data_IF_808855437344
#
_entry.id   IF_808855437344
#
_cell.length_a   1.000
_cell.length_b   1.000
_cell.length_c   1.000
_cell.angle_alpha   90.00
_cell.angle_beta   90.00
_cell.angle_gamma   90.00
#
_symmetry.space_group_name_H-M   'P 1'
#
loop_
_entity.id
_entity.type
_entity.pdbx_description
1 polymer ?
#
# COMPACT_ATOMS: atom_id res chain seq x y z
N UNK A 1 4.96 -33.26 -56.48
CA UNK A 1 4.04 -31.89 -55.29
C UNK A 1 5.01 -32.50 -53.91
N UNK A 2 5.95 -31.36 -54.12
CA UNK A 2 6.76 -31.08 -52.76
C UNK A 2 7.46 -29.81 -53.03
N UNK A 3 7.11 -28.57 -52.44
CA UNK A 3 7.71 -27.59 -52.06
C UNK A 3 6.76 -26.46 -52.53
N UNK A 4 6.43 -25.97 -51.30
CA UNK A 4 5.95 -24.83 -51.13
C UNK A 4 5.72 -23.98 -49.46
N UNK A 5 6.04 -24.86 -48.98
CA UNK A 5 6.18 -24.88 -47.03
C UNK A 5 7.42 -24.04 -46.77
N UNK A 6 8.58 -23.01 -47.10
CA UNK A 6 9.49 -22.90 -46.60
C UNK A 6 9.97 -21.10 -46.72
N UNK A 7 8.90 -20.78 -47.19
CA UNK A 7 9.23 -18.86 -47.11
C UNK A 7 8.42 -18.11 -46.14
N UNK A 8 7.48 -19.11 -45.54
CA UNK A 8 6.95 -17.53 -44.04
C UNK A 8 8.12 -17.99 -42.55
N UNK A 9 8.78 -19.06 -42.42
CA UNK A 9 9.38 -19.37 -41.44
C UNK A 9 10.68 -18.48 -40.82
N UNK A 10 11.41 -17.75 -42.51
CA UNK A 10 12.49 -17.37 -41.83
C UNK A 10 12.37 -15.84 -42.04
N UNK A 11 11.08 -15.10 -42.72
CA UNK A 11 10.84 -13.58 -42.95
C UNK A 11 9.96 -13.15 -41.28
N UNK A 12 9.43 -14.29 -40.51
CA UNK A 12 8.95 -14.26 -39.28
C UNK A 12 10.09 -13.90 -38.27
N UNK A 13 11.02 -14.52 -38.45
CA UNK A 13 12.36 -14.62 -38.06
C UNK A 13 13.28 -13.46 -37.65
N UNK A 14 13.63 -12.94 -39.10
CA UNK A 14 13.94 -11.78 -39.31
C UNK A 14 13.15 -10.57 -39.12
N UNK A 15 11.93 -10.30 -38.73
CA UNK A 15 11.27 -9.38 -37.81
C UNK A 15 10.94 -9.13 -36.27
N UNK A 16 11.39 -10.61 -35.54
CA UNK A 16 11.46 -10.54 -34.59
C UNK A 16 12.66 -10.02 -34.12
N UNK A 17 14.12 -10.44 -34.69
CA UNK A 17 15.44 -9.95 -34.92
C UNK A 17 15.57 -8.37 -34.66
N UNK A 18 14.74 -7.83 -35.78
CA UNK A 18 15.12 -6.61 -35.82
C UNK A 18 14.28 -5.37 -34.72
N UNK A 19 13.25 -6.20 -34.29
CA UNK A 19 12.37 -5.74 -33.38
C UNK A 19 13.61 -5.71 -32.10
N UNK A 20 14.13 -6.81 -31.66
CA UNK A 20 15.16 -6.90 -30.29
C UNK A 20 15.75 -5.90 -30.31
N UNK A 21 16.83 -5.83 -31.68
CA UNK A 21 18.01 -5.47 -32.20
C UNK A 21 17.64 -3.80 -31.97
N UNK A 22 16.11 -2.68 -32.14
CA UNK A 22 15.73 -2.07 -31.82
C UNK A 22 15.38 -1.44 -30.37
N UNK A 23 15.10 -2.33 -29.91
CA UNK A 23 15.04 -2.35 -28.26
C UNK A 23 16.31 -2.59 -27.01
N UNK A 24 17.52 -3.47 -27.95
CA UNK A 24 18.60 -2.89 -27.23
C UNK A 24 19.18 -1.88 -27.79
N UNK A 25 19.05 -1.64 -28.73
CA UNK A 25 19.65 -0.28 -29.14
C UNK A 25 19.23 1.10 -28.43
N UNK A 26 18.39 1.34 -28.47
CA UNK A 26 17.61 2.12 -27.22
C UNK A 26 17.61 1.59 -25.56
N UNK A 27 17.84 0.67 -25.29
CA UNK A 27 18.08 0.48 -23.58
C UNK A 27 19.70 0.95 -23.49
N UNK A 28 20.85 0.68 -24.76
CA UNK A 28 22.05 0.77 -24.47
C UNK A 28 22.52 2.33 -24.76
N UNK A 29 21.78 2.85 -25.61
CA UNK A 29 21.85 4.48 -25.58
C UNK A 29 21.67 5.15 -24.30
N UNK A 30 19.96 4.62 -23.68
CA UNK A 30 19.58 5.09 -22.34
C UNK A 30 20.97 4.83 -21.63
N UNK A 31 21.47 3.49 -21.23
CA UNK A 31 21.95 3.80 -20.66
C UNK A 31 23.68 4.35 -20.45
N UNK A 32 24.06 4.25 -21.48
CA UNK A 32 25.35 5.46 -21.94
C UNK A 32 25.51 6.52 -21.96
N UNK A 33 24.31 7.00 -22.30
CA UNK A 33 23.69 8.42 -21.91
C UNK A 33 23.87 9.08 -20.45
N UNK A 34 23.15 7.69 -19.53
CA UNK A 34 23.50 8.20 -18.19
C UNK A 34 24.57 8.51 -17.74
N UNK A 35 25.60 7.89 -18.37
CA UNK A 35 27.18 8.24 -17.83
C UNK A 35 27.76 8.75 -18.55
N UNK A 36 27.13 9.78 -20.09
CA UNK A 36 27.92 10.72 -20.72
C UNK A 36 28.69 9.90 -21.58
N UNK A 37 28.59 8.70 -22.00
CA UNK A 37 29.40 8.27 -22.95
C UNK A 37 28.56 7.71 -24.21
N UNK A 38 29.30 7.48 -25.09
CA UNK A 38 28.46 6.89 -26.79
C UNK A 38 28.73 5.73 -26.62
N UNK A 39 27.80 5.12 -26.88
CA UNK A 39 27.38 3.74 -27.37
C UNK A 39 29.01 3.25 -28.71
N UNK A 40 29.28 2.02 -27.98
CA UNK A 40 30.41 1.70 -29.35
C UNK A 40 29.65 0.84 -30.00
N UNK A 41 30.00 1.02 -31.14
CA UNK A 41 29.71 0.08 -32.57
C UNK A 41 30.19 -1.03 -32.64
N UNK A 42 28.82 -1.98 -32.52
CA UNK A 42 28.64 -3.71 -32.44
C UNK A 42 28.38 -4.18 -33.44
N UNK A 43 28.80 -5.38 -34.02
CA UNK A 43 28.12 -5.89 -35.11
C UNK A 43 26.67 -6.28 -34.63
N UNK A 44 25.98 -6.00 -35.27
CA UNK A 44 24.37 -6.34 -34.67
C UNK A 44 23.80 -7.51 -35.49
N UNK A 45 24.74 -8.21 -36.22
CA UNK A 45 24.75 -9.48 -37.09
C UNK A 45 24.27 -11.00 -36.93
N UNK A 46 25.49 -10.67 -35.15
CA UNK A 46 25.36 -12.34 -34.99
C UNK A 46 24.32 -12.50 -33.94
N UNK A 47 23.49 -13.43 -34.48
CA UNK A 47 22.37 -13.59 -33.38
C UNK A 47 22.57 -13.90 -32.17
N UNK A 48 23.66 -14.42 -31.58
CA UNK A 48 23.71 -15.28 -30.62
C UNK A 48 23.89 -14.14 -29.66
N UNK A 49 24.62 -12.80 -30.43
CA UNK A 49 24.67 -11.36 -29.59
C UNK A 49 23.76 -10.51 -28.96
N UNK A 50 22.86 -10.52 -29.64
CA UNK A 50 21.60 -9.76 -29.64
C UNK A 50 20.95 -10.45 -29.00
N UNK A 51 20.81 -11.89 -29.14
CA UNK A 51 19.75 -12.60 -28.01
C UNK A 51 20.35 -12.50 -26.36
N UNK A 52 21.84 -12.55 -26.50
CA UNK A 52 22.29 -12.76 -24.84
C UNK A 52 22.08 -10.87 -24.57
N UNK A 53 22.40 -9.70 -25.51
CA UNK A 53 22.30 -8.25 -24.98
C UNK A 53 20.60 -8.01 -24.57
N UNK A 54 19.43 -8.85 -25.52
CA UNK A 54 18.21 -8.76 -25.21
C UNK A 54 17.80 -8.93 -23.55
N UNK A 55 18.41 -10.18 -23.40
CA UNK A 55 18.28 -10.89 -21.75
C UNK A 55 18.82 -10.43 -21.02
N UNK A 56 19.92 -9.81 -21.32
CA UNK A 56 20.84 -8.25 -20.20
C UNK A 56 20.08 -7.23 -20.25
N UNK A 57 19.63 -6.61 -20.97
CA UNK A 57 18.56 -5.57 -20.63
C UNK A 57 17.47 -5.92 -20.51
N UNK A 58 16.75 -6.58 -20.46
CA UNK A 58 14.96 -7.39 -19.88
C UNK A 58 15.52 -7.41 -18.64
N UNK A 59 16.84 -8.16 -18.20
CA UNK A 59 16.72 -8.72 -16.64
C UNK A 59 17.04 -7.05 -15.96
N UNK A 60 17.93 -6.14 -16.77
CA UNK A 60 18.76 -5.03 -15.76
C UNK A 60 17.21 -4.18 -15.93
N UNK A 61 16.50 -3.70 -16.76
CA UNK A 61 15.23 -3.52 -16.49
C UNK A 61 14.54 -3.52 -15.60
N UNK A 62 13.97 -5.15 -15.80
CA UNK A 62 13.50 -5.59 -14.36
C UNK A 62 13.71 -5.38 -13.09
N UNK A 63 14.94 -5.40 -12.77
CA UNK A 63 15.92 -4.62 -11.67
C UNK A 63 15.81 -3.58 -11.22
N UNK A 64 15.88 -2.51 -11.93
CA UNK A 64 16.10 -0.90 -11.70
C UNK A 64 14.40 -0.95 -11.67
N UNK A 65 13.42 -1.53 -12.35
CA UNK A 65 11.61 -1.35 -11.74
C UNK A 65 12.06 -1.66 -10.27
N UNK A 66 12.07 -2.60 -9.94
CA UNK A 66 12.22 -3.46 -8.40
C UNK A 66 12.93 -2.43 -7.66
N UNK A 67 14.07 -2.12 -7.99
CA UNK A 67 14.60 -1.26 -6.76
C UNK A 67 14.16 -0.18 -6.99
N UNK A 68 13.60 0.42 -7.72
CA UNK A 68 12.80 1.93 -7.85
C UNK A 68 11.99 2.06 -7.47
N UNK A 69 10.93 0.62 -7.20
CA UNK A 69 10.14 0.62 -6.49
C UNK A 69 10.10 0.49 -4.84
N UNK A 70 11.18 -0.44 -4.68
CA UNK A 70 11.74 -0.20 -3.36
C UNK A 70 12.32 1.27 -2.76
N UNK A 71 13.09 1.90 -3.42
CA UNK A 71 13.39 3.22 -3.10
C UNK A 71 12.21 4.11 -2.92
N UNK A 72 11.16 4.05 -3.75
CA UNK A 72 9.93 4.77 -3.39
C UNK A 72 9.38 4.67 -2.28
N UNK A 73 8.69 2.74 -1.58
CA UNK A 73 8.77 2.53 -0.46
C UNK A 73 9.35 2.75 0.64
N UNK A 74 10.77 2.67 0.61
CA UNK A 74 11.72 3.21 1.92
C UNK A 74 11.32 5.16 2.12
N UNK A 75 11.11 5.62 0.96
CA UNK A 75 11.26 7.36 1.22
C UNK A 75 9.60 7.11 1.98
N UNK A 76 8.66 6.84 1.29
CA UNK A 76 7.24 6.54 2.02
C UNK A 76 6.89 6.22 3.31
N UNK A 77 7.75 4.68 4.20
CA UNK A 77 7.97 4.84 4.87
C UNK A 77 8.65 5.95 6.13
N UNK A 78 9.87 6.39 5.30
CA UNK A 78 10.46 7.48 6.07
C UNK A 78 9.78 8.69 6.26
N UNK A 79 8.77 8.79 5.48
CA UNK A 79 8.17 9.69 5.76
C UNK A 79 6.93 9.80 7.04
N UNK A 80 6.67 8.74 7.17
CA UNK A 80 5.60 7.85 7.75
C UNK A 80 6.60 7.81 9.00
N UNK A 81 7.22 7.40 9.27
CA UNK A 81 8.29 7.66 10.73
C UNK A 81 8.20 8.76 11.61
N UNK A 82 8.46 9.63 10.01
CA UNK A 82 9.03 11.51 10.62
C UNK A 82 7.68 12.10 11.06
N UNK A 83 6.28 11.31 10.21
CA UNK A 83 5.37 12.22 11.12
C UNK A 83 4.84 11.41 12.30
N UNK A 84 5.01 10.34 12.29
CA UNK A 84 5.03 9.27 13.74
C UNK A 84 5.87 10.05 14.37
N UNK A 85 7.11 10.46 14.79
CA UNK A 85 8.13 10.87 15.68
C UNK A 85 7.49 12.44 16.00
N UNK A 86 7.04 12.83 14.65
CA UNK A 86 6.18 14.53 15.30
C UNK A 86 5.31 14.95 16.21
N UNK A 87 3.90 13.38 15.52
CA UNK A 87 3.08 13.43 16.88
C UNK A 87 3.46 12.70 18.32
N UNK A 88 4.45 12.19 18.09
CA UNK A 88 4.63 11.66 19.91
C UNK A 88 5.31 13.05 20.31
N UNK A 89 6.60 13.66 19.89
CA UNK A 89 6.76 14.70 20.46
C UNK A 89 5.80 16.41 20.57
N UNK A 90 4.27 15.76 19.78
CA UNK A 90 3.57 16.70 20.07
C UNK A 90 2.79 16.47 21.58
N UNK A 91 2.88 14.93 21.80
CA UNK A 91 2.20 14.67 22.54
C UNK A 91 2.82 13.94 24.06
N UNK A 92 4.18 14.71 23.70
CA UNK A 92 5.21 14.32 25.22
C UNK A 92 5.18 16.11 25.49
N UNK A 93 5.30 17.12 24.21
CA UNK A 93 5.19 18.35 24.75
C UNK A 93 3.53 18.66 25.60
N UNK A 94 2.40 18.24 24.95
CA UNK A 94 1.15 18.56 25.86
C UNK A 94 1.31 18.31 27.22
N UNK A 95 1.78 16.92 27.37
CA UNK A 95 2.14 16.75 28.76
C UNK A 95 3.24 17.29 29.84
N UNK A 96 4.15 18.17 28.84
CA UNK A 96 5.24 18.71 29.20
C UNK A 96 6.55 17.73 29.67
N UNK A 97 6.35 16.81 28.97
CA UNK A 97 7.43 15.62 28.97
C UNK A 97 8.64 15.82 27.69
N UNK A 98 8.54 16.92 26.77
CA UNK A 98 9.56 16.83 25.77
C UNK A 98 10.88 17.10 26.11
N UNK A 99 11.44 17.60 27.02
CA UNK A 99 12.94 17.77 27.65
C UNK A 99 12.90 17.69 29.21
N UNK A 100 12.73 16.08 29.40
CA UNK A 100 13.11 15.10 30.78
C UNK A 100 14.29 15.44 30.84
N UNK A 101 15.44 15.98 32.51
CA UNK A 101 16.38 15.96 32.12
C UNK A 101 16.67 14.29 32.84
N UNK A 102 18.44 13.85 32.41
CA UNK A 102 18.37 12.51 32.21
C UNK A 102 18.59 12.36 33.40
N UNK A 103 18.34 12.92 34.62
CA UNK A 103 18.80 12.53 36.10
C UNK A 103 17.17 11.55 36.31
N UNK A 104 16.00 11.88 35.65
CA UNK A 104 14.85 11.85 35.72
C UNK A 104 13.97 10.78 34.68
N UNK A 105 14.87 10.37 33.58
CA UNK A 105 14.14 9.69 32.60
C UNK A 105 14.23 7.98 33.47
N UNK A 106 15.74 7.87 33.65
CA UNK A 106 15.60 6.22 34.75
C UNK A 106 14.02 5.59 35.32
N UNK A 107 14.20 6.78 36.16
CA UNK A 107 13.03 6.58 37.40
C UNK A 107 11.05 6.99 36.29
N UNK A 108 11.01 7.43 35.80
CA UNK A 108 10.02 7.46 34.59
C UNK A 108 9.76 6.47 33.96
N UNK A 109 11.18 5.98 33.35
CA UNK A 109 11.08 4.70 32.67
C UNK A 109 10.21 3.42 33.60
N UNK A 110 11.00 3.18 34.85
CA UNK A 110 10.58 2.64 35.90
C UNK A 110 9.09 2.58 36.19
N UNK A 111 8.67 3.88 36.61
CA UNK A 111 7.22 3.94 36.86
C UNK A 111 6.18 3.48 35.76
N UNK A 112 6.77 3.88 34.48
CA UNK A 112 5.92 3.75 32.81
C UNK A 112 5.87 1.95 33.09
N UNK A 113 6.80 1.32 33.39
CA UNK A 113 7.19 0.12 32.94
C UNK A 113 6.02 -0.85 34.00
N UNK A 114 6.04 -0.08 35.35
CA UNK A 114 5.42 -0.72 36.11
C UNK A 114 3.81 -0.37 36.14
N UNK A 115 3.40 0.58 35.70
CA UNK A 115 1.80 1.46 35.35
C UNK A 115 1.56 -0.13 33.92
N UNK A 116 2.60 -0.03 33.23
CA UNK A 116 2.23 -0.85 32.20
C UNK A 116 1.88 -2.52 32.60
N UNK A 117 2.82 -2.73 33.57
CA UNK A 117 2.74 -4.43 33.90
C UNK A 117 1.48 -4.09 34.59
N UNK A 118 1.01 -3.32 35.83
CA UNK A 118 -0.10 -3.32 36.26
C UNK A 118 -1.56 -3.10 35.52
N UNK A 119 -1.23 -2.75 34.18
CA UNK A 119 -2.35 -2.22 32.89
C UNK A 119 -3.26 -1.63 33.85
N UNK A 120 -2.84 -0.34 34.51
CA UNK A 120 -3.33 0.74 35.18
C UNK A 120 -3.93 1.59 33.94
N UNK A 121 -4.36 1.73 32.64
CA UNK A 121 -4.42 2.02 31.77
C UNK A 121 -4.44 1.80 30.54
N UNK A 122 -5.39 0.10 30.39
CA UNK A 122 -6.22 -0.07 29.11
C UNK A 122 -6.73 0.86 28.68
N UNK A 123 -7.08 1.85 27.82
CA UNK A 123 -7.48 2.62 27.47
C UNK A 123 -8.30 2.34 25.94
N UNK A 124 -7.70 1.32 25.41
CA UNK A 124 -8.45 0.59 24.58
C UNK A 124 -9.72 -0.17 24.82
N UNK A 125 -9.44 -1.00 26.05
CA UNK A 125 -10.24 -1.45 26.75
C UNK A 125 -11.52 -0.59 27.38
N UNK A 126 -10.97 0.01 27.68
CA UNK A 126 -11.97 1.12 28.61
C UNK A 126 -12.71 1.61 27.76
N UNK A 127 -12.17 2.47 26.81
CA UNK A 127 -13.29 3.10 25.03
C UNK A 127 -13.95 2.52 24.27
N UNK A 128 -13.26 1.17 24.31
CA UNK A 128 -13.72 -0.37 23.33
C UNK A 128 -15.64 -0.45 24.51
N UNK A 129 -15.26 -0.73 25.80
CA UNK A 129 -16.55 -0.98 26.68
C UNK A 129 -17.21 -0.10 26.54
N UNK A 130 -17.02 1.49 26.59
CA UNK A 130 -17.89 2.68 26.83
C UNK A 130 -18.61 2.92 25.26
N UNK A 131 -17.79 2.36 23.97
CA UNK A 131 -18.34 2.57 23.06
C UNK A 131 -19.46 1.47 22.81
N UNK A 132 -19.13 0.07 23.11
CA UNK A 132 -20.52 -0.52 23.14
C UNK A 132 -21.39 -0.43 24.32
N UNK A 133 -21.48 0.11 25.30
CA UNK A 133 -22.43 0.99 25.92
C UNK A 133 -23.17 1.51 25.25
N UNK A 134 -22.39 2.74 24.75
CA UNK A 134 -23.16 3.61 23.56
C UNK A 134 -24.29 2.81 22.85
N UNK A 135 -23.49 1.84 22.10
CA UNK A 135 -24.05 1.07 20.74
C UNK A 135 -25.60 0.41 21.26
N UNK A 136 -25.13 -0.53 22.49
CA UNK A 136 -26.15 -0.99 23.23
C UNK A 136 -27.11 0.08 23.77
N UNK A 137 -27.06 0.78 24.05
CA UNK A 137 -28.22 1.74 24.38
C UNK A 137 -28.84 2.45 23.21
N UNK A 138 -27.80 2.57 22.35
CA UNK A 138 -28.84 3.17 20.72
C UNK A 138 -30.19 2.27 20.38
N UNK A 139 -29.45 1.08 20.08
CA UNK A 139 -30.14 0.06 20.21
C UNK A 139 -31.24 -0.15 20.57
N UNK A 140 -31.26 -0.52 21.70
CA UNK A 140 -32.14 -0.37 22.81
C UNK A 140 -33.58 0.61 22.57
N UNK A 141 -32.83 1.96 22.23
CA UNK A 141 -33.51 2.92 22.33
C UNK A 141 -34.47 3.23 20.45
N UNK A 142 -33.74 2.52 19.48
CA UNK A 142 -34.33 1.81 18.43
C UNK A 142 -35.16 0.46 18.38
N UNK A 143 -35.17 -0.56 19.38
CA UNK A 143 -36.11 -1.44 19.19
C UNK A 143 -37.22 -0.86 19.72
N UNK A 144 -37.68 -0.07 20.98
CA UNK A 144 -38.34 1.01 21.61
C UNK A 144 -39.12 1.38 20.48
N UNK A 145 -38.70 2.21 19.75
CA UNK A 145 -39.14 3.17 18.61
C UNK A 145 -39.99 1.91 17.20
N UNK A 146 -38.95 0.59 17.59
CA UNK A 146 -39.67 0.01 16.52
C UNK A 146 -41.41 -0.83 16.82
N UNK A 147 -41.13 -0.99 18.25
CA UNK A 147 -42.00 -1.70 18.87
C UNK A 147 -43.15 -0.73 18.86
N UNK A 148 -42.96 0.58 19.65
CA UNK A 148 -44.17 1.88 19.62
C UNK A 148 -45.05 2.26 17.67
N UNK A 149 -43.91 1.88 16.80
CA UNK A 149 -45.00 1.92 15.54
C UNK A 149 -45.38 0.39 15.08
N UNK A 150 -44.58 0.07 15.30
CA UNK A 150 -45.26 -1.51 15.26
C UNK A 150 -47.20 -1.25 15.75
N UNK A 151 -46.68 -0.82 17.14
CA UNK A 151 -48.21 -0.66 17.79
C UNK A 151 -49.23 0.19 17.12
N UNK A 152 -48.49 1.21 17.04
CA UNK A 152 -49.08 2.58 16.19
C UNK A 152 -50.03 2.39 14.96
N UNK A 153 -49.15 1.38 14.20
CA UNK A 153 -49.69 0.99 12.83
C UNK A 153 -50.53 0.03 12.93
N UNK A 154 -50.51 -1.12 13.97
CA UNK A 154 -51.95 -1.61 14.19
C UNK A 154 -52.76 -1.11 14.62
N UNK A 155 -53.34 -0.39 15.32
CA UNK A 155 -54.25 0.48 15.37
C UNK A 155 -54.59 1.12 14.28
N UNK A 156 -53.71 2.03 13.52
CA UNK A 156 -54.61 2.77 12.85
C UNK A 156 -54.48 2.10 11.32
N UNK A 157 -54.23 0.15 11.22
CA UNK A 157 -55.05 -0.53 9.95
C UNK A 157 -56.31 -0.95 10.94
N UNK A 158 -56.81 -1.11 12.67
CA UNK A 158 -57.74 -1.59 13.14
C UNK A 158 -58.62 -0.48 13.19
N UNK A 159 -58.34 0.80 13.03
CA UNK A 159 -59.66 2.27 12.68
C UNK A 159 -59.52 2.07 10.89
N UNK A 160 -58.59 1.84 10.25
CA UNK A 160 -58.97 1.70 8.34
C UNK A 160 -60.29 0.74 8.90
N UNK A 161 -59.94 -0.72 8.75
CA UNK A 161 -60.72 -1.49 8.96
C UNK A 161 -61.93 -1.13 9.49
N UNK A 162 -62.14 -0.31 10.47
CA UNK A 162 -63.35 -0.33 11.23
C UNK A 162 -63.83 0.73 9.97
N UNK A 163 -63.55 1.53 9.51
CA UNK A 163 -64.27 2.56 8.14
C UNK A 163 -64.62 2.28 7.50
N UNK A 164 -64.47 1.37 6.86
CA UNK A 164 -64.52 0.55 5.69
C UNK A 164 -65.71 -1.23 5.86
N UNK A 165 -66.14 -0.93 6.86
CA UNK A 165 -66.93 -2.18 7.38
C UNK A 165 -68.23 -1.67 7.95
#
# INVERSE_FOLDING_TARGET
MSDLISGEDESNKGGMDASRIAEVKGWLSSQFEAVGKEVPDFDYYTPGSIAYLHNLATLSQAKTQAAGILASDFQQKAIEYRSQAVRIREILESVGLDSLPSNVVSPVQVLANIANLLNIRDTELSSFLIAISNISLRKTGVDEKRAKVQKESKVLLDYTRKAIA
#
